data_IF_032867125138
#
_entry.id   IF_032867125138
#
_cell.length_a   1.000
_cell.length_b   1.000
_cell.length_c   1.000
_cell.angle_alpha   90.00
_cell.angle_beta   90.00
_cell.angle_gamma   90.00
#
_symmetry.space_group_name_H-M   'P 1'
#
loop_
_entity.id
_entity.type
_entity.pdbx_description
1 polymer ?
#
# COMPACT_ATOMS: atom_id res chain seq x y z
N UNK A 1 10.49 -5.33 -8.45
CA UNK A 1 9.09 -4.73 -7.12
C UNK A 1 9.45 -2.95 -7.63
N UNK A 2 8.28 -2.22 -8.02
CA UNK A 2 8.91 -1.15 -8.48
C UNK A 2 7.70 0.28 -7.22
N UNK A 3 8.36 1.11 -7.07
CA UNK A 3 7.67 2.07 -6.73
C UNK A 3 7.22 2.91 -7.87
N UNK A 4 6.13 3.93 -7.66
CA UNK A 4 5.66 4.54 -9.08
C UNK A 4 5.52 5.93 -8.34
N UNK A 5 5.96 7.04 -9.22
CA UNK A 5 5.22 8.52 -9.08
C UNK A 5 3.77 8.63 -9.07
N UNK A 6 3.32 9.31 -8.48
CA UNK A 6 2.00 9.81 -8.28
C UNK A 6 2.04 11.30 -8.81
N UNK A 7 1.80 11.57 -10.03
CA UNK A 7 1.42 13.25 -10.80
C UNK A 7 0.26 13.70 -11.12
N UNK A 8 0.07 14.89 -11.20
CA UNK A 8 -1.15 15.75 -11.92
C UNK A 8 -1.07 15.29 -13.24
N UNK A 9 -0.08 15.05 -13.81
CA UNK A 9 -0.34 14.83 -15.34
C UNK A 9 -1.24 13.52 -16.04
N UNK A 10 -2.18 13.72 -16.70
CA UNK A 10 -2.58 12.51 -17.79
C UNK A 10 -1.48 11.56 -18.25
N UNK A 11 -0.55 11.68 -18.82
CA UNK A 11 0.42 11.51 -19.12
C UNK A 11 0.95 9.95 -17.80
N UNK A 12 0.45 10.74 -16.70
CA UNK A 12 1.16 9.79 -15.78
C UNK A 12 -0.12 8.14 -15.86
N UNK A 13 -0.82 8.50 -16.15
CA UNK A 13 -2.17 7.22 -15.75
C UNK A 13 -1.61 6.22 -17.45
N UNK A 14 -1.20 6.85 -18.53
CA UNK A 14 -0.86 6.19 -19.63
C UNK A 14 0.30 5.68 -19.28
N UNK A 15 1.28 6.16 -18.59
CA UNK A 15 2.69 5.63 -18.24
C UNK A 15 2.43 4.20 -17.04
N UNK A 16 1.49 5.02 -15.78
CA UNK A 16 0.98 3.61 -14.84
C UNK A 16 0.62 2.51 -15.51
N UNK A 17 -0.33 2.73 -16.31
CA UNK A 17 -1.08 1.70 -17.33
C UNK A 17 0.35 0.87 -18.14
N UNK A 18 1.21 1.14 -18.62
CA UNK A 18 2.25 0.63 -19.11
C UNK A 18 3.21 -0.10 -18.20
N UNK A 19 4.20 0.91 -17.23
CA UNK A 19 4.37 0.03 -16.13
C UNK A 19 3.44 -1.34 -15.26
N UNK A 20 2.43 -1.00 -15.24
CA UNK A 20 1.47 -2.20 -14.89
C UNK A 20 1.24 -3.31 -15.69
N UNK A 21 1.82 -2.99 -16.60
CA UNK A 21 1.66 -4.50 -18.22
C UNK A 21 2.85 -4.81 -18.36
N UNK A 22 4.00 -4.24 -17.84
CA UNK A 22 5.27 -4.93 -17.38
C UNK A 22 5.61 -5.55 -16.49
N UNK A 23 5.33 -4.73 -15.26
CA UNK A 23 5.81 -5.10 -13.74
C UNK A 23 4.17 -5.82 -13.13
N UNK A 24 4.75 -7.24 -12.54
CA UNK A 24 3.40 -8.03 -12.17
C UNK A 24 3.32 -7.35 -10.68
N UNK A 25 4.02 -6.42 -10.03
CA UNK A 25 3.36 -5.54 -8.72
C UNK A 25 4.13 -4.42 -8.29
N UNK A 26 3.67 -3.19 -8.51
CA UNK A 26 4.27 -1.94 -7.76
C UNK A 26 4.25 -2.57 -6.32
N UNK A 27 4.96 -2.14 -5.70
CA UNK A 27 4.88 -2.25 -3.97
C UNK A 27 4.92 -1.09 -3.21
N UNK A 28 4.49 0.19 -4.28
CA UNK A 28 4.68 1.44 -3.03
C UNK A 28 4.37 2.36 -4.14
N UNK A 29 3.89 3.66 -3.77
CA UNK A 29 4.02 4.99 -5.00
C UNK A 29 4.26 5.91 -4.25
N UNK A 30 5.07 6.91 -4.67
CA UNK A 30 5.95 7.97 -4.21
C UNK A 30 5.01 9.36 -4.68
N UNK A 31 5.31 10.40 -3.79
CA UNK A 31 4.57 12.04 -4.01
C UNK A 31 6.40 12.63 -3.55
N UNK A 32 6.39 13.33 -4.99
CA UNK A 32 7.84 14.34 -5.01
C UNK A 32 6.88 15.43 -4.23
N UNK A 33 7.48 15.74 -3.26
CA UNK A 33 6.94 16.92 -2.17
C UNK A 33 7.81 18.41 -2.59
N UNK A 34 6.50 19.33 -2.06
CA UNK A 34 6.87 20.52 -2.72
C UNK A 34 6.48 21.65 -1.43
N UNK A 35 6.25 20.92 -0.34
CA UNK A 35 5.58 21.90 0.86
C UNK A 35 6.59 22.31 1.92
N UNK A 36 8.04 22.71 1.58
CA UNK A 36 8.68 22.92 2.23
C UNK A 36 8.71 22.58 3.93
N UNK A 37 8.13 24.03 4.78
CA UNK A 37 8.28 23.58 5.98
C UNK A 37 6.73 23.82 6.60
N UNK A 38 6.10 24.03 5.54
CA UNK A 38 4.48 23.89 6.08
C UNK A 38 3.40 22.49 5.95
N UNK A 39 3.05 22.22 7.53
CA UNK A 39 2.73 21.06 7.66
C UNK A 39 1.05 20.87 6.92
N UNK A 40 0.50 22.59 6.61
CA UNK A 40 -0.69 22.62 6.39
C UNK A 40 -0.91 22.30 4.90
N UNK A 41 0.22 22.75 4.31
CA UNK A 41 0.70 22.34 2.32
C UNK A 41 0.74 21.15 2.59
N UNK A 42 1.93 20.50 2.71
CA UNK A 42 2.14 18.94 3.55
C UNK A 42 0.85 17.33 3.86
N UNK A 43 -0.42 18.67 4.56
CA UNK A 43 -1.49 17.86 4.52
C UNK A 43 -2.17 17.80 3.30
N UNK A 44 -2.43 19.16 2.67
CA UNK A 44 -3.08 19.29 1.07
C UNK A 44 -2.53 18.07 0.38
N UNK A 45 -1.42 18.17 0.66
CA UNK A 45 -0.12 17.38 -0.05
C UNK A 45 -0.43 15.57 -0.46
N UNK A 46 -0.66 15.33 0.91
CA UNK A 46 -0.91 14.22 1.41
C UNK A 46 -2.12 13.78 0.83
N UNK A 47 -3.15 14.65 0.90
CA UNK A 47 -4.94 14.39 0.58
C UNK A 47 -4.91 14.15 -1.08
N UNK A 48 -3.94 14.99 -2.07
CA UNK A 48 -4.23 14.81 -3.27
C UNK A 48 -3.78 13.58 -3.94
N UNK A 49 -2.36 13.55 -3.27
CA UNK A 49 -1.64 11.79 -3.14
C UNK A 49 -2.73 10.77 -2.77
N UNK A 50 -3.10 10.92 -1.93
CA UNK A 50 -3.78 9.36 -1.33
C UNK A 50 -4.95 9.28 -2.68
N UNK A 51 -5.85 10.56 -3.10
CA UNK A 51 -7.06 10.92 -3.58
C UNK A 51 -6.64 10.41 -5.13
N UNK A 52 -5.24 10.01 -5.36
CA UNK A 52 -4.86 10.07 -6.97
C UNK A 52 -3.83 8.43 -7.36
N UNK A 53 -4.43 7.60 -6.13
CA UNK A 53 -3.27 6.16 -6.02
C UNK A 53 -4.41 5.73 -6.97
N UNK A 54 -3.69 4.73 -7.88
CA UNK A 54 -4.24 4.34 -9.16
C UNK A 54 -4.91 3.21 -8.40
N UNK A 55 -4.54 2.18 -7.66
CA UNK A 55 -4.96 1.15 -7.09
C UNK A 55 -4.89 0.70 -5.56
N UNK A 56 -5.51 -0.09 -4.94
CA UNK A 56 -5.43 -0.67 -3.86
C UNK A 56 -4.32 -1.92 -3.80
N UNK A 57 -3.59 -1.99 -2.93
CA UNK A 57 -2.59 -3.34 -3.22
C UNK A 57 -1.15 -3.12 -2.93
N UNK A 58 -0.97 -1.43 -2.71
CA UNK A 58 0.24 -1.51 -2.35
C UNK A 58 0.71 -0.83 -1.11
N UNK A 59 1.61 -1.41 -0.22
CA UNK A 59 1.50 -1.90 1.08
C UNK A 59 2.64 0.20 1.36
N UNK A 60 3.42 0.79 0.53
CA UNK A 60 3.99 1.68 0.84
C UNK A 60 3.93 2.71 0.08
N UNK A 61 3.59 4.11 0.62
CA UNK A 61 3.46 5.36 0.59
C UNK A 61 4.41 6.39 1.07
N UNK A 62 5.54 6.87 -0.14
CA UNK A 62 6.80 7.42 -0.07
C UNK A 62 6.62 9.11 -0.59
N UNK A 63 6.62 9.83 0.86
CA UNK A 63 7.55 11.06 0.67
C UNK A 63 8.63 11.44 0.55
N UNK A 64 8.77 12.06 -0.75
CA UNK A 64 10.20 11.98 -1.85
C UNK A 64 10.35 13.75 -0.81
N UNK A 65 11.12 14.16 -0.53
CA UNK A 65 11.35 15.30 0.04
C UNK A 65 12.88 15.85 0.24
N UNK A 66 13.06 16.29 -1.48
CA UNK A 66 14.49 15.95 -1.56
C UNK A 66 14.72 17.62 -2.24
N UNK A 67 13.59 18.48 -2.06
CA UNK A 67 13.42 20.07 -2.49
C UNK A 67 12.40 20.81 -1.34
N UNK A 68 12.93 22.04 -2.03
CA UNK A 68 11.81 22.90 -1.03
C UNK A 68 11.94 23.45 0.19
N UNK A 69 12.97 22.26 1.13
CA UNK A 69 12.77 22.69 2.31
C UNK A 69 13.00 24.49 2.64
N UNK A 70 12.37 24.92 3.70
CA UNK A 70 12.26 26.18 4.57
C UNK A 70 14.15 26.09 4.82
N UNK A 71 14.53 27.07 5.82
CA UNK A 71 15.21 27.35 6.47
C UNK A 71 15.06 26.95 7.82
N UNK A 72 13.74 26.80 8.44
CA UNK A 72 13.61 26.20 9.69
C UNK A 72 13.51 24.43 9.72
N UNK A 73 14.53 24.28 10.29
CA UNK A 73 14.59 22.55 9.70
C UNK A 73 13.65 21.38 11.22
N UNK A 74 12.92 22.41 11.92
CA UNK A 74 11.75 21.83 12.62
C UNK A 74 10.62 21.82 12.26
N UNK A 75 10.68 22.76 11.39
CA UNK A 75 8.89 23.25 10.88
C UNK A 75 9.29 22.31 9.48
N UNK A 76 10.77 22.14 8.93
CA UNK A 76 10.36 20.57 7.73
C UNK A 76 10.24 19.55 8.20
N UNK A 77 10.78 19.46 9.15
CA UNK A 77 10.65 17.82 10.13
C UNK A 77 8.62 17.74 10.30
N UNK A 78 8.54 18.75 11.21
CA UNK A 78 6.85 18.83 11.74
C UNK A 78 5.79 18.41 10.28
N UNK A 79 6.73 19.08 9.09
CA UNK A 79 6.06 19.03 7.70
C UNK A 79 5.52 17.54 7.61
N UNK A 80 7.04 16.81 7.18
CA UNK A 80 7.04 15.49 6.75
C UNK A 80 6.73 14.51 7.63
N UNK A 81 6.41 14.54 8.99
CA UNK A 81 5.53 13.84 9.89
C UNK A 81 4.52 14.25 9.85
N UNK A 82 3.39 15.26 9.14
CA UNK A 82 2.70 15.48 9.11
C UNK A 82 2.21 14.93 7.80
N UNK A 83 2.74 14.99 6.76
CA UNK A 83 1.98 14.17 5.31
C UNK A 83 2.73 12.61 6.01
N UNK A 84 3.58 12.18 6.73
CA UNK A 84 3.38 10.35 6.50
C UNK A 84 2.57 10.22 8.19
N UNK A 85 2.02 11.38 8.32
CA UNK A 85 0.22 10.90 8.87
C UNK A 85 -0.72 10.65 8.64
N UNK A 86 -0.56 11.08 7.88
CA UNK A 86 -1.84 10.70 6.71
C UNK A 86 -1.78 9.67 6.13
N UNK A 87 -0.84 9.31 5.57
CA UNK A 87 -0.82 7.99 5.08
C UNK A 87 -0.42 6.97 5.59
N UNK A 88 -0.04 7.06 7.17
CA UNK A 88 -0.31 6.01 8.26
C UNK A 88 -1.84 5.77 8.73
N UNK A 89 -2.61 7.05 8.77
CA UNK A 89 -3.86 7.10 8.81
C UNK A 89 -5.08 6.04 8.56
N UNK A 90 -4.40 6.76 6.55
CA UNK A 90 -4.57 5.59 5.77
C UNK A 90 -4.89 4.34 5.59
N UNK A 91 -3.66 3.80 6.57
CA UNK A 91 -3.76 2.32 6.78
C UNK A 91 -2.10 2.07 5.29
N UNK A 92 -1.64 2.82 5.19
CA UNK A 92 -0.53 2.31 4.45
C UNK A 92 1.13 2.68 5.26
N UNK A 93 1.85 1.93 5.00
CA UNK A 93 3.04 1.89 5.58
C UNK A 93 4.03 3.32 5.11
N UNK A 94 4.41 4.75 5.96
CA UNK A 94 4.72 5.92 5.44
C UNK A 94 6.21 5.55 5.20
N UNK A 95 7.09 5.91 4.00
CA UNK A 95 8.30 5.81 4.16
C UNK A 95 8.83 7.44 3.45
N UNK A 96 9.99 7.58 4.22
CA UNK A 96 10.80 9.06 3.75
C UNK A 96 12.10 8.84 2.92
N UNK A 97 11.95 9.33 1.97
CA UNK A 97 12.84 9.49 1.38
C UNK A 97 13.52 10.68 0.70
N UNK A 98 15.06 10.90 0.42
CA UNK A 98 16.11 11.56 0.63
C UNK A 98 16.78 11.30 -0.08
N UNK A 99 18.57 12.31 -0.19
CA UNK A 99 19.40 11.58 -0.40
C UNK A 99 20.11 12.25 1.25
N UNK A 100 20.94 11.79 1.90
CA UNK A 100 21.82 12.06 3.23
C UNK A 100 22.09 13.40 3.42
N UNK A 101 22.82 13.98 2.25
CA UNK A 101 23.24 15.48 2.69
C UNK A 101 22.21 15.95 3.21
N UNK A 102 20.95 16.42 2.35
CA UNK A 102 20.02 17.11 2.71
C UNK A 102 18.75 16.65 3.68
N UNK A 103 18.73 15.36 3.90
CA UNK A 103 18.27 14.93 4.83
C UNK A 103 19.17 14.90 6.49
N UNK A 104 20.40 15.41 6.72
CA UNK A 104 20.91 16.09 7.58
C UNK A 104 21.04 17.57 7.73
N UNK A 105 20.41 18.57 7.01
CA UNK A 105 20.78 19.58 6.49
C UNK A 105 19.10 20.26 7.07
N UNK A 106 18.10 19.48 6.23
CA UNK A 106 16.99 20.23 6.46
C UNK A 106 16.15 19.31 6.78
N UNK A 107 16.11 18.33 7.73
CA UNK A 107 15.31 17.57 8.81
C UNK A 107 15.85 16.58 9.96
N UNK A 108 15.14 16.93 10.97
CA UNK A 108 15.72 16.02 12.61
C UNK A 108 15.49 14.23 11.67
N UNK A 109 15.91 13.53 11.32
CA UNK A 109 15.47 12.19 11.03
C UNK A 109 15.55 11.35 12.11
N UNK A 110 15.82 11.69 12.79
CA UNK A 110 15.34 10.92 14.67
C UNK A 110 14.48 11.46 15.03
N UNK A 111 13.71 12.45 14.96
CA UNK A 111 12.35 12.50 15.25
C UNK A 111 11.43 11.70 13.80
N UNK A 112 11.92 11.51 13.28
CA UNK A 112 10.99 10.76 12.34
C UNK A 112 10.82 9.30 12.54
N UNK A 113 12.42 8.56 12.49
CA UNK A 113 12.31 7.05 13.09
C UNK A 113 12.22 6.90 14.28
N UNK A 114 11.80 8.13 15.54
CA UNK A 114 11.00 8.00 16.82
C UNK A 114 10.06 7.66 16.68
N UNK A 115 8.91 8.47 15.18
CA UNK A 115 7.72 8.16 15.15
C UNK A 115 7.34 6.58 14.29
N UNK A 116 8.37 6.57 13.27
CA UNK A 116 8.20 5.10 11.98
C UNK A 116 9.27 4.92 12.01
N UNK A 117 9.62 4.02 12.95
CA UNK A 117 10.55 2.99 13.33
C UNK A 117 11.02 2.64 11.41
N UNK A 118 11.94 2.52 11.34
CA UNK A 118 12.56 1.75 9.78
C UNK A 118 11.97 2.37 8.34
N UNK A 119 11.62 3.74 8.59
CA UNK A 119 11.01 4.25 7.52
C UNK A 119 12.01 5.28 6.59
N UNK A 120 13.12 5.04 6.86
CA UNK A 120 14.29 5.95 5.76
C UNK A 120 14.12 4.84 4.40
N UNK A 121 14.21 5.73 3.36
CA UNK A 121 14.98 5.28 1.93
C UNK A 121 15.92 6.47 1.48
N UNK A 122 17.25 5.90 2.02
CA UNK A 122 18.39 7.55 1.53
C UNK A 122 19.04 6.78 0.47
N UNK A 123 19.14 7.98 -0.26
CA UNK A 123 19.91 7.67 -1.60
C UNK A 123 21.51 8.46 -1.40
N UNK A 124 22.62 7.90 -1.42
CA UNK A 124 23.87 7.72 -1.44
C UNK A 124 24.12 7.10 -2.90
N UNK A 125 24.85 7.91 -3.77
CA UNK A 125 25.76 7.26 -5.03
C UNK A 125 27.58 7.70 -5.11
N UNK A 126 28.11 6.52 -5.28
CA UNK A 126 29.65 6.68 -5.31
C UNK A 126 29.99 7.79 -6.61
N UNK A 127 29.07 7.93 -7.79
CA UNK A 127 29.00 8.95 -9.17
C UNK A 127 27.99 8.76 -9.94
N UNK A 128 28.01 9.58 -11.09
CA UNK A 128 26.85 9.19 -11.97
C UNK A 128 27.21 8.48 -12.99
N UNK A 129 28.22 7.35 -12.91
CA UNK A 129 28.69 6.57 -14.22
C UNK A 129 27.15 4.97 -13.80
N UNK A 130 28.08 4.06 -14.58
CA UNK A 130 26.97 3.22 -15.34
C UNK A 130 27.50 2.53 -13.37
N UNK A 131 26.35 1.87 -12.82
CA UNK A 131 26.69 1.82 -11.41
C UNK A 131 26.02 0.48 -11.42
N UNK A 132 25.95 -0.60 -11.72
CA UNK A 132 24.68 -1.96 -11.61
C UNK A 132 25.13 -2.79 -10.41
N UNK A 133 25.55 -3.03 -9.72
CA UNK A 133 26.36 -3.32 -8.13
C UNK A 133 26.58 -2.40 -7.21
N UNK A 134 26.07 -2.30 -5.96
CA UNK A 134 26.47 -1.15 -4.58
C UNK A 134 27.31 -1.52 -4.56
N UNK A 135 27.97 0.01 -4.16
CA UNK A 135 29.54 0.45 -3.74
C UNK A 135 29.11 0.83 -1.74
N UNK A 136 29.26 -0.23 -1.44
CA UNK A 136 29.14 -0.08 0.66
C UNK A 136 29.68 1.13 0.80
N UNK A 137 31.44 1.30 0.23
CA UNK A 137 31.62 2.30 0.97
C UNK A 137 31.49 3.65 0.93
N UNK A 138 30.24 3.94 0.17
CA UNK A 138 29.13 4.83 0.13
C UNK A 138 28.23 4.72 0.94
N UNK A 139 27.80 4.03 1.72
CA UNK A 139 26.67 3.17 2.35
C UNK A 139 26.61 4.40 3.51
N UNK A 140 24.91 5.16 3.76
CA UNK A 140 24.73 6.29 3.86
C UNK A 140 24.89 6.50 5.67
N UNK A 141 25.06 4.93 6.39
CA UNK A 141 25.23 4.94 7.62
C UNK A 141 24.36 5.58 8.76
N UNK A 142 23.13 5.81 8.32
CA UNK A 142 21.98 6.55 9.16
C UNK A 142 20.96 5.56 10.20
N UNK A 143 20.74 5.58 11.04
CA UNK A 143 19.36 5.01 11.69
C UNK A 143 18.39 4.72 11.32
N UNK A 144 17.67 3.37 10.69
CA UNK A 144 16.65 3.24 10.45
C UNK A 144 15.97 3.55 8.65
N UNK A 145 17.02 3.35 8.30
CA UNK A 145 17.39 2.97 6.72
C UNK A 145 16.41 1.45 6.70
N UNK A 146 15.38 2.08 5.89
CA UNK A 146 14.98 0.41 5.31
C UNK A 146 15.34 -0.26 3.85
N UNK A 147 15.68 0.72 3.00
CA UNK A 147 16.40 0.87 1.65
C UNK A 147 17.05 1.97 1.31
N UNK A 148 18.18 1.48 0.86
CA UNK A 148 19.21 2.23 0.07
C UNK A 148 19.22 2.25 -0.96
N UNK A 149 18.81 3.65 -1.96
CA UNK A 149 18.96 3.75 -3.37
C UNK A 149 20.69 4.13 -3.92
N UNK A 150 21.00 3.27 -3.95
CA UNK A 150 22.83 3.15 -4.47
C UNK A 150 23.36 3.47 -5.55
N UNK A 151 22.20 3.91 -6.75
CA UNK A 151 22.39 4.49 -8.47
C UNK A 151 21.41 4.73 -8.68
N UNK A 152 21.51 5.49 -9.74
CA UNK A 152 20.59 6.49 -10.60
C UNK A 152 20.62 5.93 -11.54
N UNK A 153 21.75 5.09 -12.19
CA UNK A 153 22.17 4.88 -13.56
C UNK A 153 23.11 3.24 -13.54
N UNK A 154 22.06 2.58 -13.10
CA UNK A 154 22.19 0.84 -13.00
C UNK A 154 22.84 0.74 -14.20
N UNK A 155 22.20 1.44 -15.48
CA UNK A 155 21.65 0.57 -16.65
C UNK A 155 22.20 2.55 -17.44
N UNK A 156 23.15 2.66 -18.57
CA UNK A 156 23.18 3.44 -20.05
C UNK A 156 21.98 4.19 -20.26
N UNK A 157 21.66 5.15 -19.83
CA UNK A 157 20.42 5.69 -20.14
C UNK A 157 19.23 6.05 -18.60
N UNK A 158 20.08 5.46 -17.38
CA UNK A 158 19.22 5.81 -16.09
C UNK A 158 18.36 4.30 -15.86
N UNK A 159 18.33 3.74 -14.30
CA UNK A 159 17.26 3.12 -13.90
C UNK A 159 18.32 3.34 -12.17
N UNK A 160 17.18 3.26 -11.58
CA UNK A 160 17.42 3.65 -10.21
C UNK A 160 17.44 2.15 -9.47
N UNK A 161 18.77 1.63 -8.85
CA UNK A 161 18.69 0.54 -8.40
C UNK A 161 18.41 0.40 -6.54
N UNK A 162 18.12 -0.46 -5.67
CA UNK A 162 18.09 -0.49 -4.25
C UNK A 162 18.18 -1.76 -4.01
N UNK A 163 19.19 -1.10 -2.60
CA UNK A 163 19.61 -2.68 -1.77
C UNK A 163 17.97 -2.66 -0.60
N UNK A 164 17.76 -3.44 -0.39
CA UNK A 164 16.49 -3.97 0.98
C UNK A 164 17.42 -4.46 1.66
N UNK A 165 17.55 -3.57 3.05
CA UNK A 165 17.90 -4.21 4.13
C UNK A 165 17.03 -4.78 5.42
N UNK A 166 16.10 -5.06 4.85
CA UNK A 166 15.17 -5.81 5.79
C UNK A 166 14.50 -6.73 5.17
N UNK A 167 14.34 -7.81 5.45
CA UNK A 167 12.98 -8.69 5.30
C UNK A 167 11.25 -8.14 5.56
N UNK A 168 11.25 -7.15 4.26
CA UNK A 168 9.80 -6.75 4.29
C UNK A 168 8.94 -8.06 4.03
N UNK A 169 8.40 -8.52 4.46
CA UNK A 169 6.67 -9.32 4.35
C UNK A 169 5.42 -7.78 3.51
N UNK A 170 5.87 -7.96 2.13
CA UNK A 170 5.22 -7.52 1.69
C UNK A 170 3.42 -7.56 1.53
N UNK A 171 3.14 -8.99 2.72
CA UNK A 171 1.52 -9.54 3.10
C UNK A 171 1.19 -8.52 4.09
N UNK A 172 0.09 -7.14 3.48
CA UNK A 172 0.12 -6.78 4.98
C UNK A 172 -1.37 -7.91 5.62
N UNK A 173 -1.93 -7.68 6.57
CA UNK A 173 -3.02 -7.88 6.92
C UNK A 173 -4.47 -7.52 6.49
N UNK A 174 -4.26 -6.08 6.04
CA UNK A 174 -5.35 -5.47 4.85
C UNK A 174 -5.24 -5.73 3.42
N UNK A 175 -4.09 -6.87 3.09
CA UNK A 175 -4.18 -7.75 1.33
C UNK A 175 -4.65 -8.85 1.76
N UNK A 176 -4.37 -9.41 3.50
CA UNK A 176 -5.27 -10.81 3.71
C UNK A 176 -6.89 -10.30 3.80
N UNK A 177 -7.21 -9.20 4.54
CA UNK A 177 -8.70 -9.14 4.92
C UNK A 177 -9.04 -8.72 3.63
N UNK A 178 -8.21 -7.80 2.66
CA UNK A 178 -8.65 -7.75 1.09
C UNK A 178 -8.94 -8.60 0.13
N UNK A 179 -8.05 -9.92 -0.01
CA UNK A 179 -8.54 -11.51 -0.79
C UNK A 179 -9.59 -11.41 -0.17
N UNK A 180 -9.66 -11.91 1.04
CA UNK A 180 -10.40 -12.54 1.79
C UNK A 180 -11.87 -11.50 1.39
N UNK A 181 -12.07 -10.31 1.25
CA UNK A 181 -13.31 -9.85 0.55
C UNK A 181 -13.50 -9.88 -0.81
N UNK A 182 -12.38 -9.93 -1.81
CA UNK A 182 -12.27 -9.31 -3.18
C UNK A 182 -12.87 -10.67 -3.60
N UNK A 183 -12.51 -11.74 -2.54
CA UNK A 183 -12.70 -12.97 -2.39
C UNK A 183 -14.56 -13.72 -2.25
N UNK A 184 -14.80 -12.41 -1.24
CA UNK A 184 -16.38 -13.21 -0.83
C UNK A 184 -17.20 -12.88 -1.54
N UNK A 185 -18.27 -13.73 -1.97
CA UNK A 185 -19.43 -13.33 -2.21
C UNK A 185 -20.53 -13.95 -2.08
N UNK A 186 -21.83 -14.13 -1.97
CA UNK A 186 -22.77 -15.13 -1.78
C UNK A 186 -23.05 -16.06 -3.58
N UNK A 187 -24.08 -17.18 -3.38
CA UNK A 187 -24.51 -17.70 -4.43
C UNK A 187 -25.75 -18.25 -3.97
N UNK A 188 -26.53 -18.51 -4.43
CA UNK A 188 -28.05 -19.15 -4.16
C UNK A 188 -28.85 -19.68 -5.71
N UNK A 189 -29.44 -20.75 -5.30
CA UNK A 189 -29.89 -21.59 -6.61
C UNK A 189 -31.26 -21.62 -5.75
N UNK A 190 -32.29 -22.15 -6.77
CA UNK A 190 -33.62 -22.79 -6.41
C UNK A 190 -33.77 -23.96 -5.82
N UNK A 191 -34.53 -24.14 -4.58
CA UNK A 191 -34.35 -24.74 -3.66
C UNK A 191 -33.47 -25.40 -2.89
N UNK A 192 -32.16 -24.33 -3.01
CA UNK A 192 -30.94 -24.38 -2.32
C UNK A 192 -30.71 -23.76 -0.99
N UNK A 193 -30.88 -22.91 -1.14
CA UNK A 193 -30.89 -21.41 -0.23
C UNK A 193 -29.76 -21.04 -0.74
N UNK A 194 -29.31 -19.69 0.41
CA UNK A 194 -28.20 -18.91 -0.07
C UNK A 194 -26.68 -19.61 0.75
N UNK A 195 -25.48 -19.32 -0.16
CA UNK A 195 -24.36 -19.58 0.84
C UNK A 195 -23.25 -18.70 0.46
N UNK A 196 -22.66 -18.16 1.90
CA UNK A 196 -21.21 -17.43 1.47
C UNK A 196 -20.33 -17.98 1.12
N UNK A 197 -19.29 -17.85 -0.26
CA UNK A 197 -18.19 -18.17 -0.56
C UNK A 197 -16.95 -17.27 -0.20
N UNK A 198 -15.72 -17.67 0.43
CA UNK A 198 -15.07 -16.54 0.91
C UNK A 198 -13.62 -17.41 0.80
N UNK A 199 -12.29 -17.09 0.33
CA UNK A 199 -11.28 -17.86 0.52
C UNK A 199 -11.48 -19.84 -0.03
N UNK A 200 -12.30 -19.45 -0.92
CA UNK A 200 -12.49 -21.65 -1.27
C UNK A 200 -13.44 -21.90 -0.46
N UNK A 201 -14.00 -21.30 0.66
CA UNK A 201 -14.55 -21.80 1.42
C UNK A 201 -16.18 -21.76 1.23
N UNK A 202 -17.24 -23.03 1.42
CA UNK A 202 -18.21 -22.84 0.44
C UNK A 202 -18.96 -22.53 2.55
N UNK A 203 -19.95 -22.03 2.77
CA UNK A 203 -20.90 -21.62 4.40
C UNK A 203 -22.21 -21.33 4.10
N UNK A 204 -23.38 -22.64 3.80
CA UNK A 204 -24.75 -22.37 4.15
C UNK A 204 -24.92 -20.84 4.86
N UNK A 205 -25.77 -19.82 4.61
CA UNK A 205 -26.51 -18.96 5.61
C UNK A 205 -27.91 -19.63 5.58
N UNK A 206 -27.54 -19.38 7.27
CA UNK A 206 -29.28 -20.10 7.77
C UNK A 206 -29.75 -18.86 8.03
N UNK A 207 -29.60 -17.89 9.10
CA UNK A 207 -30.45 -16.69 9.56
C UNK A 207 -30.19 -15.76 8.11
N UNK A 208 -31.90 -15.26 7.28
CA UNK A 208 -32.42 -15.06 6.96
C UNK A 208 -31.90 -13.09 6.76
N UNK A 209 -31.54 -13.20 8.14
CA UNK A 209 -30.88 -11.45 7.67
C UNK A 209 -29.40 -11.25 7.45
N UNK A 210 -28.76 -12.33 7.43
CA UNK A 210 -27.39 -12.14 7.21
C UNK A 210 -26.57 -11.77 5.44
N UNK A 211 -28.17 -12.32 4.86
CA UNK A 211 -27.77 -12.06 3.34
C UNK A 211 -27.87 -10.45 2.91
N UNK A 212 -29.19 -10.52 3.31
CA UNK A 212 -29.35 -8.81 2.96
C UNK A 212 -28.48 -7.64 4.20
N UNK A 213 -27.78 -8.05 5.21
CA UNK A 213 -26.35 -7.76 5.60
C UNK A 213 -25.19 -7.28 4.98
N UNK A 214 -24.79 -8.73 4.12
CA UNK A 214 -23.82 -8.87 2.93
C UNK A 214 -24.00 -8.25 2.46
N UNK A 215 -25.14 -8.08 1.47
CA UNK A 215 -25.81 -6.99 0.12
C UNK A 215 -25.76 -6.06 0.71
N UNK A 216 -26.06 -5.85 1.59
CA UNK A 216 -26.13 -4.10 1.85
C UNK A 216 -24.78 -3.28 1.90
N UNK A 217 -23.88 -4.17 2.40
CA UNK A 217 -22.44 -3.82 2.49
C UNK A 217 -21.45 -3.87 1.31
N UNK A 218 -22.01 -4.34 0.28
CA UNK A 218 -21.35 -4.48 -0.87
C UNK A 218 -20.92 -5.80 -1.51
N UNK A 219 -21.11 -6.81 -0.61
CA UNK A 219 -21.16 -8.25 -0.87
C UNK A 219 -21.43 -8.44 -2.50
N UNK A 220 -20.86 -8.79 -3.30
CA UNK A 220 -22.04 -9.24 -4.70
C UNK A 220 -22.62 -10.97 -4.48
N UNK A 221 -23.63 -10.97 -4.65
CA UNK A 221 -24.36 -12.01 -5.14
C UNK A 221 -24.14 -12.34 -6.31
N UNK A 222 -24.71 -14.07 -6.62
CA UNK A 222 -24.71 -14.58 -7.79
C UNK A 222 -25.96 -15.55 -7.62
N UNK A 223 -27.07 -15.56 -8.63
CA UNK A 223 -27.87 -16.58 -8.72
C UNK A 223 -27.42 -17.81 -9.56
N UNK A 224 -27.12 -18.65 -9.34
CA UNK A 224 -26.26 -19.86 -10.11
C UNK A 224 -27.21 -20.85 -10.48
N UNK A 225 -26.90 -21.91 -11.20
CA UNK A 225 -27.88 -23.14 -11.42
C UNK A 225 -27.84 -24.46 -10.24
N UNK A 226 -28.77 -25.31 -10.00
CA UNK A 226 -28.76 -25.80 -8.58
C UNK A 226 -27.71 -26.71 -8.95
N UNK A 227 -26.82 -26.74 -10.12
CA UNK A 227 -25.65 -28.22 -10.25
C UNK A 227 -24.41 -27.64 -9.98
N UNK A 228 -24.68 -25.95 -10.65
CA UNK A 228 -23.15 -25.62 -9.66
C UNK A 228 -23.31 -25.48 -8.22
N UNK A 229 -24.22 -25.26 -7.95
CA UNK A 229 -24.50 -24.85 -6.55
C UNK A 229 -23.75 -25.64 -5.36
N UNK A 230 -24.61 -27.04 -6.11
CA UNK A 230 -23.85 -28.29 -5.36
C UNK A 230 -22.53 -28.71 -5.81
N UNK A 231 -22.22 -28.36 -6.96
CA UNK A 231 -21.04 -28.41 -7.31
C UNK A 231 -20.03 -27.45 -6.15
N UNK A 232 -20.32 -26.51 -5.90
CA UNK A 232 -19.34 -25.23 -5.26
C UNK A 232 -19.56 -26.06 -3.61
N UNK A 233 -20.52 -26.84 -3.26
CA UNK A 233 -20.78 -27.04 -2.18
C UNK A 233 -19.85 -28.92 -1.62
N UNK A 234 -19.83 -29.30 -2.97
CA UNK A 234 -18.99 -30.53 -2.64
C UNK A 234 -17.42 -30.39 -2.96
N UNK A 235 -17.78 -29.29 -3.35
CA UNK A 235 -15.73 -29.48 -4.04
C UNK A 235 -15.43 -28.22 -3.46
N UNK A 236 -15.85 -27.72 -2.80
CA UNK A 236 -15.04 -26.33 -1.58
C UNK A 236 -14.11 -26.94 -0.67
N UNK A 237 -13.13 -26.57 0.18
CA UNK A 237 -12.61 -26.88 0.82
C UNK A 237 -13.15 -27.00 2.31
N UNK A 238 -13.10 -28.65 2.93
CA UNK A 238 -13.91 -28.91 3.97
C UNK A 238 -13.59 -28.09 4.94
N UNK A 239 -12.34 -26.97 5.07
CA UNK A 239 -12.24 -26.35 6.77
C UNK A 239 -13.81 -25.52 6.37
N UNK A 240 -14.66 -25.86 7.14
CA UNK A 240 -15.94 -24.79 7.09
C UNK A 240 -15.57 -23.98 8.04
N UNK A 241 -15.85 -22.45 7.67
CA UNK A 241 -15.99 -21.29 8.74
C UNK A 241 -16.92 -21.76 9.85
N UNK A 242 -16.50 -21.50 10.54
CA UNK A 242 -17.39 -21.84 12.18
C UNK A 242 -18.13 -20.43 12.43
N UNK A 243 -19.29 -20.99 13.03
CA UNK A 243 -19.85 -19.53 13.22
C UNK A 243 -19.61 -18.59 13.80
N UNK A 244 -18.36 -18.53 14.54
CA UNK A 244 -17.56 -17.18 15.11
C UNK A 244 -17.10 -16.54 13.84
N UNK A 245 -16.54 -17.01 12.81
CA UNK A 245 -15.83 -16.43 12.11
C UNK A 245 -16.94 -15.73 11.09
N UNK A 246 -18.28 -16.45 10.56
CA UNK A 246 -18.99 -16.10 9.81
C UNK A 246 -20.02 -14.71 10.57
N UNK A 247 -19.65 -14.94 11.86
CA UNK A 247 -20.34 -14.06 12.89
C UNK A 247 -19.35 -12.71 12.39
N UNK A 248 -18.46 -12.70 12.87
CA UNK A 248 -17.30 -11.42 12.44
C UNK A 248 -17.55 -11.00 10.99
N UNK A 249 -17.87 -11.79 10.26
CA UNK A 249 -17.81 -11.41 8.94
C UNK A 249 -19.17 -10.40 8.41
N UNK A 250 -19.85 -10.90 9.00
CA UNK A 250 -21.35 -10.26 8.66
C UNK A 250 -21.49 -9.30 9.57
N UNK A 251 -21.05 -9.23 10.39
CA UNK A 251 -20.59 -8.00 11.81
C UNK A 251 -19.71 -6.69 11.22
N UNK A 252 -18.65 -6.91 10.11
CA UNK A 252 -17.99 -5.93 9.42
C UNK A 252 -18.80 -4.85 8.95
N UNK A 253 -19.73 -5.68 8.39
CA UNK A 253 -21.61 -4.73 7.21
C UNK A 253 -22.63 -4.52 8.42
N UNK A 254 -22.30 -4.49 9.26
CA UNK A 254 -23.70 -3.84 10.11
C UNK A 254 -23.10 -2.42 10.23
N UNK A 255 -24.49 -1.54 9.35
CA UNK A 255 -24.35 -0.24 9.67
C UNK A 255 -24.30 0.34 11.52
N UNK A 256 -23.24 0.72 11.63
CA UNK A 256 -23.80 1.72 12.87
C UNK A 256 -24.43 2.45 13.40
N UNK A 257 -25.91 2.61 13.79
CA UNK A 257 -27.18 3.25 13.82
C UNK A 257 -26.51 4.54 14.42
#
# INVERSE_FOLDING_TARGET
>A
KTIIKVSESTNYLNSFRFMQAQTSEPVGYYHFARFGGSSAQANAEAYFFLSNLPTTGVHYLVVDYEDSASGDRQANTNAVITFMDRIAEAGYQPIYYSYKPYTLSNVYYDQIIAKYPNSLWIAAYPNYNVTPDPVWSVFPSLDGIRWWQFTSTAIAGGLDKNVVLMDDDFTTKKEEERKEEEDMFTISAEGRGIALMTGGVFYSLLDAKDPATLWNGGVKHFQVSQKTFDNFQTKSNVDKLDDETVAKLVGKYQVQK
#
